data_IF_452771329952
#
_entry.id   IF_452771329952
#
_cell.length_a   1.000
_cell.length_b   1.000
_cell.length_c   1.000
_cell.angle_alpha   90.00
_cell.angle_beta   90.00
_cell.angle_gamma   90.00
#
_symmetry.space_group_name_H-M   'P 1'
#
loop_
_entity.id
_entity.type
_entity.pdbx_description
1 polymer ?
#
# COMPACT_ATOMS: atom_id res chain seq x y z
N UNK A 1 20.26 -10.22 -3.44
CA UNK A 1 20.07 -8.55 -3.32
C UNK A 1 20.05 -7.80 -4.81
N UNK A 2 19.82 -7.03 -4.44
CA UNK A 2 19.30 -5.83 -5.93
C UNK A 2 20.90 -5.06 -5.71
N UNK A 3 21.47 -4.78 -6.35
CA UNK A 3 22.82 -4.10 -6.85
C UNK A 3 22.60 -2.86 -7.09
N UNK A 4 23.34 -1.91 -6.24
CA UNK A 4 22.92 -0.41 -6.29
C UNK A 4 22.95 0.75 -7.18
N UNK A 5 23.56 0.38 -8.60
CA UNK A 5 23.60 0.11 -9.56
C UNK A 5 22.20 0.65 -10.29
N UNK A 6 21.19 -0.43 -9.72
CA UNK A 6 20.02 -1.10 -10.11
C UNK A 6 18.89 -0.07 -9.10
N UNK A 7 19.07 0.19 -8.20
CA UNK A 7 18.10 1.20 -7.14
C UNK A 7 17.52 2.36 -8.32
N UNK A 8 16.56 2.54 -7.73
CA UNK A 8 15.92 3.68 -8.40
C UNK A 8 15.57 5.02 -7.46
N UNK A 9 15.73 4.80 -6.30
CA UNK A 9 15.40 5.66 -5.00
C UNK A 9 16.83 5.65 -4.40
N UNK A 10 17.40 6.67 -5.10
CA UNK A 10 18.91 6.94 -4.72
C UNK A 10 19.13 7.49 -3.27
N UNK A 11 18.21 8.24 -2.74
CA UNK A 11 18.33 9.18 -1.71
C UNK A 11 17.45 8.54 -0.56
N UNK A 12 16.73 7.42 -0.79
CA UNK A 12 16.31 6.77 0.13
C UNK A 12 15.96 7.32 1.48
N UNK A 13 17.13 7.15 1.79
CA UNK A 13 17.81 7.90 3.16
C UNK A 13 18.02 9.34 3.62
N UNK A 14 17.68 10.24 2.75
CA UNK A 14 17.97 11.52 2.74
C UNK A 14 19.51 11.43 2.98
N UNK A 15 20.29 11.04 2.33
CA UNK A 15 21.78 11.26 2.48
C UNK A 15 22.11 12.35 1.38
N UNK A 16 21.88 12.93 0.46
CA UNK A 16 21.89 13.76 -0.67
C UNK A 16 20.82 14.61 -0.41
N UNK A 17 21.02 15.93 -0.95
CA UNK A 17 20.39 17.15 -1.42
C UNK A 17 19.05 16.67 -1.82
N UNK A 18 18.09 17.13 -1.97
CA UNK A 18 16.37 16.56 -2.28
C UNK A 18 16.31 17.70 -3.37
N UNK A 19 16.09 18.66 -2.95
CA UNK A 19 16.21 19.90 -4.22
C UNK A 19 16.44 19.79 -5.65
N UNK A 20 15.65 20.38 -6.33
CA UNK A 20 16.33 20.22 -7.83
C UNK A 20 17.60 19.86 -8.16
N UNK A 21 18.48 20.83 -7.67
CA UNK A 21 20.03 20.67 -7.73
C UNK A 21 20.77 19.16 -7.39
N UNK A 22 20.45 18.74 -6.18
CA UNK A 22 20.55 17.26 -5.99
C UNK A 22 20.11 16.32 -6.92
N UNK A 23 18.79 16.54 -7.16
CA UNK A 23 18.02 15.90 -8.32
C UNK A 23 18.57 15.24 -9.38
N UNK A 24 18.60 16.21 -9.89
CA UNK A 24 19.55 16.56 -10.74
C UNK A 24 20.68 16.11 -11.33
N UNK A 25 22.02 16.43 -10.30
CA UNK A 25 23.00 15.17 -10.04
C UNK A 25 22.76 14.01 -9.81
N UNK A 26 21.61 13.31 -9.29
CA UNK A 26 21.33 11.75 -9.45
C UNK A 26 20.39 11.88 -10.76
N UNK A 27 20.75 12.54 -11.80
CA UNK A 27 19.94 11.75 -13.34
C UNK A 27 18.18 11.95 -13.33
N UNK A 28 17.76 12.91 -12.34
CA UNK A 28 16.22 13.41 -12.17
C UNK A 28 16.24 14.47 -13.84
N UNK A 29 15.50 14.83 -14.70
CA UNK A 29 15.10 15.37 -15.51
C UNK A 29 16.16 15.23 -16.78
N UNK A 30 17.32 14.43 -16.62
CA UNK A 30 18.03 13.90 -17.83
C UNK A 30 16.94 13.44 -18.86
N UNK A 31 17.15 13.98 -20.09
CA UNK A 31 16.26 13.64 -20.47
C UNK A 31 14.83 13.15 -21.39
N UNK A 32 14.12 14.06 -20.37
CA UNK A 32 12.91 13.80 -20.16
C UNK A 32 11.92 14.56 -21.12
N UNK A 33 12.63 15.84 -21.90
CA UNK A 33 12.07 15.89 -23.36
C UNK A 33 12.50 14.94 -24.33
N UNK A 34 12.98 14.08 -24.31
CA UNK A 34 13.32 13.24 -25.85
C UNK A 34 12.12 12.37 -24.90
N UNK A 35 12.01 11.71 -24.12
CA UNK A 35 11.68 10.71 -23.82
C UNK A 35 9.60 11.41 -23.87
N UNK A 36 9.64 12.43 -24.12
CA UNK A 36 7.81 12.63 -24.34
C UNK A 36 7.95 12.71 -25.61
N UNK A 37 8.97 12.91 -26.67
CA UNK A 37 9.19 12.82 -27.92
C UNK A 37 8.88 11.47 -28.40
N UNK A 38 9.26 10.54 -27.91
CA UNK A 38 8.61 9.13 -28.49
C UNK A 38 6.95 8.65 -28.61
N UNK A 39 6.48 10.08 -28.17
CA UNK A 39 4.85 9.83 -28.17
C UNK A 39 4.24 8.90 -27.00
N UNK A 40 2.87 9.10 -26.81
CA UNK A 40 1.86 8.63 -26.33
C UNK A 40 2.24 6.76 -25.72
N UNK A 41 1.81 6.38 -27.00
CA UNK A 41 1.57 5.34 -27.00
C UNK A 41 2.85 4.15 -26.82
N UNK A 42 4.11 4.86 -27.13
CA UNK A 42 5.09 4.00 -26.78
C UNK A 42 5.44 4.48 -25.73
N UNK A 43 4.89 5.49 -24.60
CA UNK A 43 5.78 5.33 -23.37
C UNK A 43 4.31 4.21 -22.69
N UNK A 44 3.59 4.43 -23.08
CA UNK A 44 2.30 3.43 -22.44
C UNK A 44 3.03 1.90 -22.97
N UNK A 45 3.61 1.56 -23.84
CA UNK A 45 4.17 0.15 -24.53
C UNK A 45 5.32 0.37 -23.73
N UNK A 46 6.14 0.95 -23.58
CA UNK A 46 7.64 0.97 -22.87
C UNK A 46 7.32 0.56 -20.84
N UNK A 47 6.07 1.16 -20.78
CA UNK A 47 5.80 0.33 -19.00
C UNK A 47 5.08 -0.49 -19.12
N UNK A 48 4.23 -1.03 -20.40
CA UNK A 48 3.30 -2.34 -20.30
C UNK A 48 4.61 -3.47 -20.06
N UNK A 49 5.41 -3.15 -21.31
CA UNK A 49 6.93 -4.03 -21.60
C UNK A 49 7.63 -4.27 -20.48
N UNK A 50 7.90 -3.16 -19.61
CA UNK A 50 8.82 -3.20 -18.38
C UNK A 50 8.01 -3.58 -17.06
N UNK A 51 6.70 -4.80 -17.16
CA UNK A 51 5.30 -5.26 -16.48
C UNK A 51 5.28 -4.69 -15.10
N UNK A 52 5.64 -3.45 -14.72
CA UNK A 52 5.17 -2.30 -13.62
C UNK A 52 3.86 -2.84 -13.33
N UNK A 53 3.60 -3.61 -12.13
CA UNK A 53 2.30 -3.56 -11.45
C UNK A 53 2.62 -2.47 -10.36
N UNK A 54 1.41 -2.02 -10.09
CA UNK A 54 0.75 -0.47 -9.30
C UNK A 54 1.63 -1.13 -7.61
N UNK A 55 2.25 -0.21 -7.06
CA UNK A 55 2.58 -0.24 -5.86
C UNK A 55 1.87 -0.30 -5.20
N UNK A 56 1.06 0.65 -5.50
CA UNK A 56 -0.17 0.42 -3.78
C UNK A 56 -1.13 0.05 -3.30
N UNK A 57 -0.52 -1.16 -3.48
CA UNK A 57 -1.03 -2.92 -2.89
C UNK A 57 -2.03 -4.03 -4.26
N UNK A 58 -2.63 -3.24 -5.06
CA UNK A 58 -3.40 -4.27 -5.55
C UNK A 58 -3.06 -4.77 -6.69
N UNK A 59 -1.80 -4.08 -7.12
CA UNK A 59 -0.60 -4.84 -7.84
C UNK A 59 -1.47 -5.17 -9.51
N UNK A 60 -2.12 -3.99 -10.14
CA UNK A 60 -2.65 -4.13 -11.45
C UNK A 60 -1.64 -3.45 -11.74
N UNK A 61 -1.46 -3.91 -13.31
CA UNK A 61 -0.48 -3.60 -14.33
C UNK A 61 -0.72 -1.82 -15.07
N UNK A 62 0.45 -1.19 -14.67
CA UNK A 62 0.22 0.16 -14.78
C UNK A 62 0.16 0.47 -16.11
N UNK A 63 0.81 0.12 -16.80
CA UNK A 63 0.95 0.62 -18.66
C UNK A 63 -0.46 0.13 -18.83
N UNK A 64 -1.23 -0.92 -18.59
CA UNK A 64 -2.31 -1.10 -19.02
C UNK A 64 -3.56 -0.35 -18.48
N UNK A 65 -3.46 0.17 -16.76
CA UNK A 65 -4.32 1.19 -16.36
C UNK A 65 -4.43 2.51 -17.41
N UNK A 66 -3.34 3.04 -17.37
CA UNK A 66 -2.76 3.99 -18.17
C UNK A 66 -3.64 4.06 -19.92
N UNK A 67 -3.43 3.05 -20.71
CA UNK A 67 -4.16 2.47 -21.92
C UNK A 67 -5.66 2.59 -22.10
N UNK A 68 -6.41 2.79 -20.43
CA UNK A 68 -7.61 2.92 -20.44
C UNK A 68 -8.42 4.68 -20.53
N UNK A 69 -7.22 5.54 -20.70
CA UNK A 69 -7.77 6.61 -20.47
C UNK A 69 -7.83 7.01 -22.22
N UNK A 70 -9.03 8.09 -23.06
CA UNK A 70 -9.75 8.04 -24.15
C UNK A 70 -8.33 8.78 -24.68
N UNK A 71 -7.71 7.81 -25.74
CA UNK A 71 -7.38 8.37 -26.70
C UNK A 71 -7.66 9.97 -27.38
N UNK A 72 -8.88 10.33 -27.88
CA UNK A 72 -9.26 11.09 -28.75
C UNK A 72 -9.86 11.85 -27.21
N UNK A 73 -9.81 13.09 -27.20
CA UNK A 73 -10.68 13.94 -26.77
C UNK A 73 -11.62 14.13 -26.76
N UNK A 74 -12.48 14.32 -25.95
CA UNK A 74 -14.40 14.62 -26.21
C UNK A 74 -14.77 15.86 -25.64
N UNK A 75 -13.48 17.04 -25.58
CA UNK A 75 -14.03 17.88 -25.06
C UNK A 75 -13.50 18.16 -23.71
N UNK A 76 -13.75 17.24 -22.96
CA UNK A 76 -13.42 17.41 -20.96
C UNK A 76 -12.29 16.78 -20.99
N UNK A 77 -11.35 18.00 -19.88
CA UNK A 77 -10.79 17.53 -19.54
C UNK A 77 -9.97 15.79 -18.77
N UNK A 78 -8.66 16.23 -19.23
CA UNK A 78 -8.14 14.39 -18.52
C UNK A 78 -7.24 14.64 -17.68
N UNK A 79 -7.43 13.93 -16.17
CA UNK A 79 -6.66 14.07 -14.85
C UNK A 79 -5.90 13.09 -14.73
N UNK A 80 -4.46 13.22 -14.51
CA UNK A 80 -4.12 12.16 -13.29
C UNK A 80 -4.06 12.74 -11.65
N UNK A 81 -4.26 11.39 -11.21
CA UNK A 81 -4.21 12.30 -9.40
C UNK A 81 -3.33 10.81 -9.29
N UNK A 82 -2.16 11.35 -8.59
CA UNK A 82 -1.21 10.56 -7.89
C UNK A 82 -1.91 10.31 -6.02
N UNK A 83 -2.53 9.05 -5.50
CA UNK A 83 -2.37 8.85 -4.50
C UNK A 83 -1.62 8.68 -3.71
N UNK A 84 -1.22 9.28 -2.62
CA UNK A 84 -0.61 9.87 -1.43
C UNK A 84 -1.09 9.83 -0.01
N UNK A 85 -2.32 9.10 0.10
CA UNK A 85 -2.71 8.70 0.92
C UNK A 85 -2.11 7.45 1.75
N UNK A 86 -0.98 7.32 2.26
CA UNK A 86 -0.07 6.21 2.71
C UNK A 86 -0.92 6.25 4.38
N UNK A 87 -1.86 5.36 4.61
CA UNK A 87 -2.57 5.63 5.55
C UNK A 87 -2.55 3.85 6.33
N UNK A 88 -2.22 2.76 5.53
CA UNK A 88 -2.47 1.42 5.76
C UNK A 88 -1.18 1.61 6.73
N UNK A 89 -1.52 0.35 8.15
CA UNK A 89 -0.71 0.28 8.86
C UNK A 89 0.65 -0.30 8.82
N UNK A 90 1.65 -0.22 9.48
CA UNK A 90 2.82 -0.71 8.98
C UNK A 90 3.49 0.18 7.64
N UNK A 91 2.88 0.49 6.33
CA UNK A 91 3.47 1.15 5.78
C UNK A 91 4.19 2.80 5.73
N UNK A 92 5.07 2.88 4.73
CA UNK A 92 5.85 4.26 5.22
C UNK A 92 6.68 4.69 4.29
N UNK A 93 6.67 3.95 2.51
CA UNK A 93 7.73 4.03 1.43
C UNK A 93 7.17 5.26 0.79
N UNK A 94 5.90 5.95 0.70
CA UNK A 94 5.28 6.53 -0.08
C UNK A 94 6.04 8.19 0.23
N UNK A 95 6.07 8.23 1.64
CA UNK A 95 6.43 8.99 2.91
C UNK A 95 7.65 9.56 2.66
N UNK A 96 8.97 8.10 2.41
CA UNK A 96 10.39 8.52 1.90
C UNK A 96 10.55 9.03 0.67
N UNK A 97 9.43 8.67 -0.33
CA UNK A 97 10.14 8.88 -1.47
C UNK A 97 9.40 10.98 -1.99
N UNK A 98 8.63 11.39 -0.86
CA UNK A 98 8.18 12.34 -0.89
C UNK A 98 9.06 13.29 0.09
N UNK A 99 10.23 12.98 1.15
CA UNK A 99 11.11 13.30 1.96
C UNK A 99 12.42 13.78 0.95
N UNK A 100 12.53 12.85 0.26
CA UNK A 100 13.72 12.33 0.12
C UNK A 100 13.89 12.42 -1.67
N UNK A 101 13.44 12.06 -2.56
CA UNK A 101 13.05 11.87 -3.76
C UNK A 101 11.84 13.19 -4.41
N UNK A 102 11.29 14.06 -4.09
CA UNK A 102 9.97 14.45 -4.88
C UNK A 102 10.24 15.00 -6.21
N UNK A 103 11.00 14.97 -6.47
CA UNK A 103 11.77 15.42 -7.81
C UNK A 103 11.37 14.35 -8.89
N UNK A 104 11.67 12.78 -8.35
CA UNK A 104 11.35 11.77 -9.38
C UNK A 104 9.97 11.96 -9.14
N UNK A 105 8.59 12.17 -8.32
CA UNK A 105 7.52 11.93 -8.11
C UNK A 105 7.18 13.19 -9.09
N UNK A 106 7.84 14.27 -9.02
CA UNK A 106 7.38 15.13 -10.01
C UNK A 106 7.39 14.99 -11.24
N UNK A 107 8.65 14.72 -12.04
CA UNK A 107 8.78 14.10 -13.09
C UNK A 107 7.96 13.10 -13.78
N UNK A 108 7.73 12.16 -12.83
CA UNK A 108 6.94 11.02 -13.13
C UNK A 108 5.47 11.55 -13.57
N UNK A 109 5.23 12.55 -12.71
CA UNK A 109 3.56 12.68 -13.18
C UNK A 109 3.76 13.67 -14.41
N UNK A 110 4.71 14.44 -14.80
CA UNK A 110 4.76 14.49 -16.25
C UNK A 110 4.52 13.85 -17.26
N UNK A 111 5.45 12.65 -17.14
CA UNK A 111 5.60 11.71 -17.76
C UNK A 111 4.45 11.34 -18.42
N UNK A 112 3.69 10.52 -17.14
CA UNK A 112 2.75 9.91 -16.94
C UNK A 112 1.06 10.70 -17.33
N UNK A 113 1.67 12.29 -16.87
CA UNK A 113 0.15 12.83 -17.38
C UNK A 113 0.53 13.35 -18.80
N UNK A 114 1.55 13.33 -19.77
CA UNK A 114 1.73 13.55 -21.29
C UNK A 114 1.16 11.50 -21.78
N UNK A 115 1.30 10.30 -21.34
CA UNK A 115 0.93 9.65 -22.07
C UNK A 115 -0.30 9.28 -21.82
N UNK A 116 -0.79 9.71 -20.81
CA UNK A 116 -2.56 9.81 -20.39
C UNK A 116 -3.14 10.84 -21.57
N UNK A 117 -2.44 11.46 -22.00
CA UNK A 117 -3.56 13.25 -22.50
C UNK A 117 -3.76 14.17 -20.81
N UNK A 118 -2.98 14.14 -20.12
CA UNK A 118 -3.75 14.63 -18.65
C UNK A 118 -2.73 15.82 -18.99
N UNK A 119 -3.51 17.33 -19.00
CA UNK A 119 -2.56 18.50 -18.37
C UNK A 119 -2.81 18.74 -17.19
N UNK A 120 -3.29 18.53 -16.25
CA UNK A 120 -3.35 18.53 -14.89
C UNK A 120 -3.27 17.29 -14.24
N UNK A 121 -2.58 17.55 -13.19
CA UNK A 121 -2.28 16.43 -12.10
C UNK A 121 -1.87 16.93 -10.87
N UNK A 122 -3.04 15.93 -9.84
CA UNK A 122 -3.35 16.12 -8.45
C UNK A 122 -2.38 15.00 -7.70
N UNK A 123 -1.63 15.63 -6.47
CA UNK A 123 -1.14 14.96 -5.56
C UNK A 123 -2.01 15.05 -4.14
N UNK A 124 -2.48 13.57 -4.07
CA UNK A 124 -3.54 13.62 -3.02
C UNK A 124 -2.29 13.35 -1.49
N UNK A 125 -2.17 14.23 -0.50
CA UNK A 125 -1.81 14.03 0.53
C UNK A 125 -2.34 13.58 1.63
N UNK A 126 -1.88 12.63 2.27
CA UNK A 126 -2.21 12.01 3.59
C UNK A 126 -2.31 13.35 4.36
N UNK A 127 -4.07 13.46 5.12
CA UNK A 127 -3.52 14.96 6.02
C UNK A 127 -2.16 14.98 7.17
N UNK A 128 -2.05 13.84 8.21
CA UNK A 128 -1.40 13.67 8.85
C UNK A 128 0.13 14.13 8.23
N UNK A 129 0.89 14.15 6.79
CA UNK A 129 1.60 14.17 5.92
C UNK A 129 1.64 15.75 6.12
N UNK A 130 2.47 16.52 6.88
CA UNK A 130 2.61 18.33 6.99
C UNK A 130 3.94 18.42 6.12
N UNK A 131 5.26 17.99 6.34
CA UNK A 131 6.18 17.60 6.25
C UNK A 131 6.44 17.50 4.74
N UNK A 132 5.77 16.16 4.30
CA UNK A 132 5.69 15.95 2.89
C UNK A 132 5.33 16.45 2.08
N UNK A 133 3.98 16.92 2.34
CA UNK A 133 3.15 18.04 1.63
C UNK A 133 3.96 19.39 1.16
N UNK A 134 4.97 19.73 2.40
CA UNK A 134 5.41 21.38 1.97
C UNK A 134 6.71 20.58 1.29
N UNK A 135 7.53 19.55 1.48
CA UNK A 135 8.64 18.69 0.49
C UNK A 135 7.91 19.02 -0.98
N UNK A 136 7.24 18.46 -1.08
CA UNK A 136 6.53 18.19 -2.42
C UNK A 136 6.27 19.22 -3.30
N UNK A 137 5.30 20.40 -2.44
CA UNK A 137 5.32 21.74 -2.80
C UNK A 137 6.32 22.37 -3.23
N UNK A 138 7.34 22.33 -2.20
CA UNK A 138 8.46 23.07 -3.12
C UNK A 138 9.31 22.06 -4.02
N UNK A 139 9.05 20.82 -4.27
CA UNK A 139 9.68 20.26 -5.49
C UNK A 139 9.15 20.85 -6.67
N UNK A 140 7.44 21.25 -7.01
CA UNK A 140 6.72 21.69 -7.55
C UNK A 140 7.15 22.80 -8.29
N UNK A 141 7.12 23.75 -7.60
CA UNK A 141 7.37 25.40 -7.09
C UNK A 141 8.70 25.42 -8.07
N UNK A 142 9.99 24.96 -7.77
CA UNK A 142 11.00 24.67 -8.25
C UNK A 142 11.16 24.06 -9.81
N UNK A 143 10.17 23.19 -10.07
CA UNK A 143 9.43 22.68 -10.84
C UNK A 143 9.21 23.85 -12.16
N UNK A 144 8.76 24.39 -11.55
CA UNK A 144 7.51 25.86 -12.25
C UNK A 144 9.03 26.63 -12.53
N UNK A 145 9.69 27.16 -11.57
CA UNK A 145 10.75 28.23 -11.85
C UNK A 145 11.73 27.62 -12.62
N UNK A 146 11.95 26.58 -12.74
CA UNK A 146 13.03 26.09 -13.64
C UNK A 146 12.02 25.47 -15.09
N UNK A 147 11.38 25.99 -15.22
CA UNK A 147 9.96 25.79 -16.69
C UNK A 147 10.05 24.52 -17.29
N UNK A 148 9.82 22.88 -15.89
CA UNK A 148 10.03 22.11 -16.33
C UNK A 148 8.62 21.61 -16.47
N UNK A 149 7.64 22.51 -15.73
CA UNK A 149 6.27 21.79 -15.75
C UNK A 149 5.30 24.08 -16.16
N UNK A 150 4.44 23.40 -16.27
CA UNK A 150 3.52 24.80 -16.86
C UNK A 150 3.31 24.90 -17.96
N UNK A 151 2.78 26.16 -18.32
CA UNK A 151 2.43 26.30 -19.53
C UNK A 151 4.04 26.36 -20.20
N UNK A 152 3.90 26.24 -21.98
CA UNK A 152 4.99 26.56 -22.36
C UNK A 152 6.84 25.97 -21.99
N UNK A 153 6.36 24.84 -21.50
CA UNK A 153 7.65 24.48 -20.41
C UNK A 153 8.75 23.77 -21.02
N UNK A 154 9.82 23.66 -20.88
CA UNK A 154 10.76 22.91 -21.89
C UNK A 154 10.95 21.31 -22.38
N UNK A 155 10.27 20.98 -21.42
CA UNK A 155 9.33 19.59 -21.93
C UNK A 155 8.67 19.58 -23.26
N UNK A 156 8.05 20.51 -23.97
CA UNK A 156 6.93 20.88 -24.94
C UNK A 156 5.58 20.19 -24.38
N UNK A 157 5.17 19.97 -23.20
CA UNK A 157 3.99 19.53 -23.04
C UNK A 157 3.28 20.48 -21.49
N UNK A 158 2.10 21.02 -22.25
CA UNK A 158 1.46 21.89 -20.81
C UNK A 158 1.12 20.92 -19.91
N UNK A 159 1.17 21.18 -18.52
CA UNK A 159 0.99 20.28 -17.51
C UNK A 159 0.99 20.86 -16.27
N UNK A 160 0.26 21.40 -15.57
CA UNK A 160 -0.07 21.65 -14.41
C UNK A 160 -0.15 20.70 -12.97
N UNK A 161 0.73 20.89 -12.05
CA UNK A 161 0.50 19.76 -10.95
C UNK A 161 0.23 20.87 -9.66
N UNK A 162 -0.62 20.19 -9.38
CA UNK A 162 -1.15 20.43 -7.78
C UNK A 162 -1.15 19.34 -6.20
N UNK A 163 -0.88 20.26 -4.91
CA UNK A 163 -0.90 19.43 -4.15
C UNK A 163 -2.55 19.57 -3.47
N UNK A 164 -2.92 18.24 -2.94
CA UNK A 164 -4.32 18.68 -2.54
C UNK A 164 -4.23 17.88 -1.01
N UNK A 165 -4.22 18.88 -0.32
CA UNK A 165 -3.84 18.18 1.85
C UNK A 165 -5.24 17.55 1.88
N UNK A 166 -5.11 16.32 2.30
CA UNK A 166 -6.45 14.82 2.91
C UNK A 166 -6.77 15.49 4.19
N UNK A 167 -7.45 14.95 5.07
CA UNK A 167 -7.73 15.38 6.03
C UNK A 167 -8.06 13.95 6.95
N UNK A 168 -6.63 13.05 6.69
CA UNK A 168 -6.56 11.90 7.76
C UNK A 168 -7.39 10.50 7.64
N UNK A 169 -8.19 10.64 6.71
CA UNK A 169 -8.89 9.22 6.73
C UNK A 169 -8.49 8.43 5.79
N UNK A 170 -8.72 7.34 6.72
CA UNK A 170 -7.57 5.99 5.59
C UNK A 170 -8.42 5.73 4.25
N UNK A 171 -9.76 5.47 4.44
CA UNK A 171 -10.73 5.71 3.69
C UNK A 171 -10.15 5.91 2.53
N UNK A 172 -9.48 7.21 2.08
CA UNK A 172 -9.54 8.42 1.23
C UNK A 172 -8.35 7.73 0.36
N UNK A 173 -7.48 6.73 0.47
CA UNK A 173 -7.01 5.81 -0.12
C UNK A 173 -7.28 5.04 -0.87
N UNK A 174 -8.57 4.40 -0.88
CA UNK A 174 -9.39 3.83 -2.32
C UNK A 174 -9.67 5.15 -2.90
N UNK A 175 -9.29 4.34 -4.52
CA UNK A 175 -9.30 5.49 -5.76
C UNK A 175 -10.54 6.39 -5.69
N UNK A 176 -11.87 6.07 -5.53
CA UNK A 176 -12.84 6.69 -5.57
C UNK A 176 -13.58 7.37 -4.34
N UNK A 177 -12.99 6.99 -3.04
CA UNK A 177 -13.37 7.38 -1.74
C UNK A 177 -12.24 8.89 -2.20
N UNK A 178 -11.05 9.29 -2.74
CA UNK A 178 -10.24 9.52 -2.84
C UNK A 178 -10.92 11.30 -3.80
N UNK A 179 -11.50 10.49 -4.84
CA UNK A 179 -11.91 11.63 -5.76
C UNK A 179 -13.05 12.35 -5.10
N UNK A 180 -14.23 11.55 -4.50
CA UNK A 180 -15.17 12.42 -3.47
C UNK A 180 -14.28 13.39 -2.25
N UNK A 181 -13.40 12.84 -1.72
CA UNK A 181 -12.78 13.78 -1.03
C UNK A 181 -12.02 15.04 -1.85
N UNK A 182 -11.77 15.07 -3.12
CA UNK A 182 -10.85 15.78 -3.89
C UNK A 182 -11.40 16.62 -4.47
N UNK A 183 -12.88 16.63 -4.93
CA UNK A 183 -14.16 17.16 -5.22
C UNK A 183 -14.97 18.32 -3.61
N UNK A 184 -14.29 18.10 -2.79
CA UNK A 184 -14.64 18.57 -1.80
C UNK A 184 -15.51 17.58 -0.54
N UNK A 185 -16.28 16.55 -1.11
CA UNK A 185 -17.29 15.73 -0.36
C UNK A 185 -16.56 14.43 0.57
N UNK A 186 -17.41 14.36 1.21
CA UNK A 186 -17.37 13.08 2.21
C UNK A 186 -16.82 11.70 1.47
N UNK A 187 -15.70 11.66 1.98
CA UNK A 187 -14.55 10.64 1.10
C UNK A 187 -15.64 9.03 1.33
N UNK A 188 -16.88 9.22 0.87
CA UNK A 188 -16.72 7.72 0.03
C UNK A 188 -16.99 6.69 -1.33
N UNK A 189 -16.41 5.60 -1.11
CA UNK A 189 -16.33 4.96 -2.43
C UNK A 189 -17.57 5.22 -2.96
N UNK A 190 -17.78 5.19 -4.41
CA UNK A 190 -18.69 5.08 -5.92
C UNK A 190 -18.65 3.56 -6.23
N UNK A 191 -19.74 3.27 -6.70
CA UNK A 191 -20.25 2.14 -7.41
C UNK A 191 -19.05 2.13 -9.16
N UNK A 192 -18.65 0.78 -9.18
CA UNK A 192 -18.05 0.58 -10.16
C UNK A 192 -18.94 -0.16 -11.40
N UNK A 193 -19.08 -0.03 -11.96
CA UNK A 193 -19.38 0.93 -13.17
C UNK A 193 -19.84 1.92 -12.99
N UNK A 194 -19.73 3.40 -13.39
CA UNK A 194 -18.64 3.22 -14.24
C UNK A 194 -17.04 3.56 -13.22
N UNK A 195 -15.96 3.28 -14.31
CA UNK A 195 -14.45 3.20 -13.55
C UNK A 195 -14.15 4.86 -13.24
N UNK A 196 -13.17 5.39 -12.80
CA UNK A 196 -12.37 6.89 -13.02
C UNK A 196 -12.64 6.71 -14.43
N UNK A 197 -11.36 6.51 -15.22
CA UNK A 197 -11.55 6.16 -16.58
C UNK A 197 -12.10 6.92 -17.47
N UNK A 198 -13.35 6.42 -16.96
CA UNK A 198 -14.55 6.96 -18.03
C UNK A 198 -14.92 8.07 -17.08
N UNK A 199 -15.34 8.23 -15.61
CA UNK A 199 -15.84 8.95 -15.48
C UNK A 199 -15.14 9.22 -13.31
N UNK A 200 -14.22 9.83 -13.59
CA UNK A 200 -13.44 10.27 -12.45
C UNK A 200 -13.88 11.74 -11.82
N UNK A 201 -13.00 12.31 -11.74
CA UNK A 201 -12.82 13.82 -11.02
C UNK A 201 -13.26 14.67 -11.79
N UNK A 202 -14.26 15.23 -11.24
CA UNK A 202 -15.76 16.41 -11.89
C UNK A 202 -16.05 16.08 -13.05
N UNK A 203 -16.71 14.45 -13.07
CA UNK A 203 -17.21 13.80 -14.08
C UNK A 203 -16.34 13.38 -15.02
N UNK A 204 -14.84 13.41 -15.23
CA UNK A 204 -14.10 13.53 -16.41
C UNK A 204 -12.88 12.53 -16.26
N UNK A 205 -12.33 11.84 -17.14
CA UNK A 205 -11.44 10.66 -17.63
C UNK A 205 -10.59 11.22 -16.70
N UNK A 206 -10.39 9.96 -16.04
CA UNK A 206 -9.35 9.90 -14.70
C UNK A 206 -8.31 8.42 -13.95
N UNK A 207 -7.19 8.69 -14.29
CA UNK A 207 -6.55 8.07 -13.77
C UNK A 207 -6.00 7.85 -12.56
N UNK A 208 -6.12 7.48 -11.54
CA UNK A 208 -5.59 7.50 -10.02
C UNK A 208 -4.15 6.68 -9.90
N UNK A 209 -3.52 6.55 -9.83
CA UNK A 209 -2.21 5.90 -9.22
C UNK A 209 -1.39 6.44 -7.99
N UNK A 210 -0.68 4.98 -7.42
CA UNK A 210 0.51 5.43 -6.31
C UNK A 210 1.78 6.29 -6.30
N UNK A 211 2.23 6.50 -5.49
CA UNK A 211 3.36 7.56 -5.46
C UNK A 211 4.69 7.26 -5.89
N UNK A 212 4.84 5.28 -4.77
CA UNK A 212 6.00 4.92 -5.41
C UNK A 212 5.61 4.42 -7.02
N UNK A 213 4.06 4.13 -7.71
CA UNK A 213 4.29 3.63 -9.31
C UNK A 213 4.46 4.72 -10.16
N UNK A 214 4.74 6.08 -9.79
CA UNK A 214 4.89 7.25 -10.36
C UNK A 214 5.89 7.20 -10.42
N UNK A 215 7.06 7.37 -9.51
CA UNK A 215 8.03 8.01 -8.97
C UNK A 215 9.09 6.80 -10.13
N UNK A 216 8.75 5.69 -9.85
CA UNK A 216 9.93 4.78 -11.37
C UNK A 216 9.62 5.27 -12.14
N UNK A 217 8.56 5.84 -12.80
CA UNK A 217 8.61 5.65 -14.23
C UNK A 217 9.91 5.99 -15.34
N UNK A 218 10.64 7.39 -14.83
CA UNK A 218 11.41 8.36 -14.90
C UNK A 218 12.95 7.18 -15.59
N UNK A 219 13.17 6.14 -14.64
CA UNK A 219 13.87 5.58 -14.63
C UNK A 219 13.97 4.17 -15.49
N UNK A 220 12.50 3.59 -15.74
CA UNK A 220 12.28 2.76 -16.53
C UNK A 220 12.07 3.45 -18.09
N UNK A 221 11.74 4.72 -18.17
CA UNK A 221 11.69 5.41 -19.54
C UNK A 221 13.87 5.91 -19.82
N UNK A 222 14.24 5.95 -18.90
CA UNK A 222 15.77 6.43 -19.12
C UNK A 222 16.52 4.71 -19.58
N UNK A 223 16.52 3.94 -18.63
CA UNK A 223 17.17 2.90 -18.90
C UNK A 223 16.06 1.61 -19.59
N UNK A 224 15.26 1.44 -20.21
CA UNK A 224 14.59 0.85 -20.90
C UNK A 224 13.75 -0.12 -20.05
N UNK A 225 12.71 -0.81 -20.63
CA UNK A 225 11.47 -1.70 -20.32
C UNK A 225 12.56 -2.93 -19.90
N UNK A 226 13.26 -3.14 -20.60
CA UNK A 226 14.47 -4.46 -20.48
C UNK A 226 14.84 -4.58 -19.23
N UNK A 227 15.82 -3.73 -18.71
CA UNK A 227 16.30 -3.21 -17.47
C UNK A 227 15.48 -3.71 -16.11
N UNK A 228 14.28 -2.81 -16.09
CA UNK A 228 12.92 -2.86 -15.16
C UNK A 228 12.48 -4.71 -15.20
N UNK A 229 12.38 -5.33 -16.40
CA UNK A 229 11.67 -6.38 -16.17
C UNK A 229 12.84 -7.57 -16.07
N UNK A 230 13.83 -7.02 -16.02
CA UNK A 230 15.44 -8.09 -16.05
C UNK A 230 15.53 -8.18 -14.23
N UNK A 231 14.89 -7.28 -13.87
CA UNK A 231 14.85 -7.00 -11.85
C UNK A 231 13.48 -8.01 -11.72
N UNK A 232 13.96 -8.84 -10.88
CA UNK A 232 12.49 -9.41 -9.66
C UNK A 232 12.57 -10.95 -10.71
N UNK A 233 11.20 -11.45 -10.67
CA UNK A 233 10.87 -12.52 -11.52
C UNK A 233 9.37 -12.61 -12.92
N UNK A 234 9.32 -13.38 -13.27
CA UNK A 234 8.62 -13.62 -14.45
C UNK A 234 6.96 -13.20 -13.74
N UNK A 235 5.96 -11.87 -14.12
CA UNK A 235 5.18 -11.53 -13.43
C UNK A 235 5.17 -10.67 -12.24
N UNK A 236 6.27 -10.67 -11.90
CA UNK A 236 6.64 -9.78 -10.81
C UNK A 236 7.72 -9.09 -10.86
N UNK A 237 7.89 -8.17 -11.68
CA UNK A 237 9.04 -7.15 -11.86
C UNK A 237 9.39 -6.54 -11.71
N UNK A 238 10.90 -5.78 -11.39
CA UNK A 238 11.33 -4.60 -11.15
C UNK A 238 11.74 -4.51 -9.46
N UNK A 239 11.81 -3.66 -9.01
CA UNK A 239 12.26 -3.27 -7.40
C UNK A 239 11.01 -2.80 -6.62
N UNK A 240 11.40 -3.02 -5.29
CA UNK A 240 9.97 -2.49 -4.62
C UNK A 240 10.32 -2.65 -3.22
N UNK A 241 9.85 -1.04 -2.51
CA UNK A 241 9.98 -0.64 -1.32
C UNK A 241 9.33 -1.50 -0.30
N UNK A 242 10.12 -2.16 0.50
CA UNK A 242 9.97 -2.97 1.81
C UNK A 242 9.76 -1.79 2.88
N UNK A 243 9.20 -1.93 3.47
CA UNK A 243 8.80 -1.41 5.00
C UNK A 243 8.81 -2.63 6.25
N UNK A 244 9.70 -2.56 7.05
CA UNK A 244 10.12 -3.52 7.89
C UNK A 244 10.19 -2.90 9.29
N UNK A 245 8.89 -3.63 9.82
CA UNK A 245 8.98 -3.31 11.29
C UNK A 245 8.27 -4.38 11.98
N UNK A 246 8.20 -4.26 13.33
CA UNK A 246 7.46 -5.19 14.31
C UNK A 246 9.14 -5.70 15.36
N UNK A 247 8.98 -6.84 15.33
CA UNK A 247 10.35 -7.32 15.98
C UNK A 247 11.52 -7.84 15.44
N UNK A 248 12.45 -7.19 14.61
CA UNK A 248 13.25 -7.14 13.88
C UNK A 248 14.20 -6.20 14.60
N UNK A 249 15.65 -6.55 14.49
CA UNK A 249 16.58 -6.15 15.49
C UNK A 249 16.73 -4.37 15.18
N UNK A 250 16.45 -3.81 13.86
CA UNK A 250 16.34 -2.76 12.81
C UNK A 250 15.55 -2.53 12.41
N UNK A 251 14.01 -1.79 12.61
CA UNK A 251 13.37 -1.55 11.48
C UNK A 251 13.77 -0.69 10.53
N UNK A 252 13.37 -0.94 9.16
CA UNK A 252 14.29 -0.17 7.89
C UNK A 252 12.77 0.07 6.90
N UNK A 253 12.59 1.11 6.08
CA UNK A 253 12.48 0.94 4.63
C UNK A 253 13.77 0.41 3.83
N UNK A 254 13.41 -0.09 2.76
CA UNK A 254 14.36 -0.98 1.55
C UNK A 254 13.99 -1.22 0.27
N UNK A 255 14.81 -0.68 -0.80
CA UNK A 255 14.45 -1.31 -1.77
C UNK A 255 15.12 -2.12 -2.43
N UNK A 256 14.41 -3.68 -2.49
CA UNK A 256 15.17 -4.61 -3.08
C UNK A 256 14.25 -5.08 -4.35
N UNK A 257 14.42 -6.02 -4.86
CA UNK A 257 14.16 -6.72 -6.00
C UNK A 257 12.65 -7.61 -5.83
N UNK A 258 11.49 -7.49 -6.50
CA UNK A 258 10.90 -8.62 -6.20
C UNK A 258 11.14 -9.94 -6.20
N UNK A 259 10.61 -10.48 -5.44
CA UNK A 259 11.10 -11.63 -5.22
C UNK A 259 11.88 -12.30 -4.52
N UNK A 260 12.48 -11.46 -3.46
CA UNK A 260 13.65 -11.71 -2.52
C UNK A 260 12.82 -12.71 -1.75
N UNK A 261 13.04 -13.81 -1.04
CA UNK A 261 13.04 -14.86 -0.04
C UNK A 261 12.65 -13.78 1.73
N UNK A 262 11.71 -14.18 2.49
CA UNK A 262 11.50 -13.20 3.53
C UNK A 262 12.73 -13.29 4.51
N UNK A 263 13.16 -14.50 4.45
CA UNK A 263 14.31 -15.03 5.82
C UNK A 263 15.77 -13.89 5.00
N UNK A 264 16.35 -13.95 4.20
CA UNK A 264 16.86 -13.30 3.86
C UNK A 264 16.78 -11.74 3.31
N UNK A 265 15.47 -11.27 3.22
CA UNK A 265 14.87 -9.55 3.54
C UNK A 265 15.59 -8.89 4.78
N UNK A 266 15.41 -10.33 5.70
CA UNK A 266 15.01 -9.56 7.24
C UNK A 266 16.45 -9.57 7.45
N UNK A 267 16.62 -10.87 7.24
CA UNK A 267 18.28 -10.71 7.93
C UNK A 267 19.74 -10.42 7.43
N UNK A 268 19.51 -9.69 5.74
CA UNK A 268 20.30 -8.73 5.82
C UNK A 268 19.84 -7.71 5.96
N UNK A 269 18.94 -7.06 5.77
CA UNK A 269 18.32 -5.56 6.23
C UNK A 269 18.26 -5.36 7.21
N UNK A 270 17.53 -6.00 8.22
CA UNK A 270 16.46 -5.53 9.27
C UNK A 270 17.37 -5.87 10.67
N UNK A 271 18.19 -6.80 10.27
CA UNK A 271 19.32 -7.68 11.08
C UNK A 271 18.47 -9.07 11.86
N UNK A 272 17.37 -9.40 11.13
CA UNK A 272 16.75 -10.64 11.69
C UNK A 272 16.01 -10.22 12.54
N UNK A 273 14.87 -11.53 12.64
CA UNK A 273 14.02 -11.49 14.03
C UNK A 273 14.65 -11.37 15.18
N UNK A 274 14.34 -10.48 16.26
CA UNK A 274 14.76 -10.37 17.95
C UNK A 274 14.99 -12.05 18.20
N UNK A 275 16.07 -12.48 18.93
CA UNK A 275 15.95 -13.56 19.41
C UNK A 275 16.44 -14.97 18.27
N UNK A 276 16.74 -14.44 16.97
CA UNK A 276 16.77 -15.58 16.22
C UNK A 276 15.63 -15.54 15.40
N UNK A 277 16.15 -16.36 14.08
CA UNK A 277 14.53 -17.16 13.01
C UNK A 277 13.70 -17.96 13.53
N UNK A 278 13.88 -18.98 14.82
CA UNK A 278 13.74 -19.46 15.89
C UNK A 278 12.25 -18.90 16.57
N UNK A 279 12.58 -17.51 16.66
CA UNK A 279 12.06 -16.73 17.49
C UNK A 279 10.60 -16.61 17.16
N UNK A 280 10.70 -16.08 15.32
CA UNK A 280 9.48 -16.21 14.72
C UNK A 280 8.17 -16.54 14.92
N UNK A 281 6.97 -16.03 15.22
CA UNK A 281 5.68 -16.39 15.84
C UNK A 281 4.69 -16.22 13.88
N UNK A 282 4.47 -15.24 13.43
CA UNK A 282 3.69 -15.13 12.50
C UNK A 282 4.66 -13.69 11.81
N UNK A 283 4.28 -13.22 10.60
CA UNK A 283 4.35 -11.99 9.78
C UNK A 283 3.54 -11.70 8.72
N UNK A 284 2.78 -10.70 8.80
CA UNK A 284 2.36 -9.59 7.73
C UNK A 284 2.61 -9.06 7.21
N UNK A 285 3.03 -9.77 5.11
CA UNK A 285 4.24 -9.41 4.51
C UNK A 285 3.49 -8.58 3.65
N UNK A 286 2.03 -7.73 4.01
CA UNK A 286 1.73 -6.50 3.16
C UNK A 286 0.58 -5.72 3.69
N UNK A 287 1.35 -5.32 4.92
CA UNK A 287 0.41 -4.21 5.83
C UNK A 287 -0.68 -4.63 6.54
N UNK A 288 -1.75 -4.13 7.21
CA UNK A 288 -2.06 -4.72 8.32
C UNK A 288 -3.76 -5.24 7.84
N UNK A 289 -4.00 -4.57 6.23
CA UNK A 289 -5.19 -5.41 5.74
C UNK A 289 -4.88 -6.93 4.75
N UNK A 290 -3.11 -7.23 5.31
CA UNK A 290 -3.19 -8.57 4.91
C UNK A 290 -3.32 -9.98 5.65
N UNK A 291 -3.71 -10.83 5.54
CA UNK A 291 -3.68 -12.38 6.13
C UNK A 291 -2.46 -12.53 6.83
N UNK A 292 -2.02 -12.90 7.94
CA UNK A 292 -1.14 -13.29 8.35
C UNK A 292 -0.37 -14.81 8.18
N UNK A 293 0.77 -14.78 7.57
CA UNK A 293 1.56 -15.92 7.41
C UNK A 293 2.36 -16.74 8.44
N UNK A 294 2.20 -17.65 9.56
CA UNK A 294 2.73 -18.29 10.77
C UNK A 294 4.53 -18.41 10.22
N UNK A 295 4.93 -18.46 11.55
CA UNK A 295 6.28 -19.43 11.20
C UNK A 295 6.54 -20.93 10.77
N UNK A 296 6.92 -21.11 9.94
CA UNK A 296 7.62 -22.85 9.58
C UNK A 296 7.76 -23.16 8.49
N UNK A 297 7.88 -24.33 8.02
CA UNK A 297 8.39 -24.60 6.50
C UNK A 297 7.69 -24.32 5.60
N UNK A 298 6.73 -24.59 5.69
CA UNK A 298 5.71 -24.63 4.67
C UNK A 298 5.06 -22.79 4.72
N UNK A 299 5.57 -22.07 5.12
CA UNK A 299 4.97 -20.37 5.20
C UNK A 299 6.13 -19.63 5.39
N UNK A 300 6.41 -18.81 6.72
CA UNK A 300 6.92 -17.89 6.56
C UNK A 300 8.98 -18.25 6.17
N UNK A 301 9.43 -19.60 6.63
CA UNK A 301 10.19 -20.19 5.88
C UNK A 301 10.99 -20.03 4.10
N UNK A 302 9.25 -20.13 3.56
CA UNK A 302 9.25 -20.65 2.23
C UNK A 302 8.66 -19.32 1.39
N UNK A 303 8.51 -18.39 2.58
CA UNK A 303 7.74 -17.25 1.65
C UNK A 303 8.58 -16.55 0.89
N UNK A 304 8.31 -15.72 -0.64
CA UNK A 304 8.68 -15.30 -1.43
C UNK A 304 8.06 -13.77 -1.75
N UNK A 305 9.06 -12.73 -1.36
CA UNK A 305 8.17 -11.52 -1.20
C UNK A 305 7.98 -10.81 -2.88
N UNK A 306 6.94 -11.58 -3.24
CA UNK A 306 6.12 -10.69 -4.50
C UNK A 306 4.68 -10.91 -4.67
N UNK A 307 3.46 -10.58 -5.33
CA UNK A 307 2.76 -10.87 -5.89
C UNK A 307 2.62 -12.45 -5.55
N UNK A 308 2.95 -13.47 -6.47
CA UNK A 308 2.29 -14.46 -6.71
C UNK A 308 3.09 -15.36 -5.26
N UNK A 309 4.33 -15.20 -4.64
CA UNK A 309 4.57 -15.82 -3.52
C UNK A 309 3.86 -15.64 -2.21
N UNK A 310 3.28 -14.62 -1.83
CA UNK A 310 2.56 -14.24 -0.86
C UNK A 310 0.99 -14.74 -1.24
N UNK A 311 0.31 -14.72 -2.36
CA UNK A 311 -0.88 -15.22 -2.73
C UNK A 311 -0.63 -16.73 -2.60
N UNK A 312 0.59 -17.39 -2.93
CA UNK A 312 0.47 -18.76 -2.52
C UNK A 312 0.93 -19.74 -1.13
N UNK A 313 0.64 -18.03 -0.29
CA UNK A 313 0.95 -18.42 1.68
C UNK A 313 -0.81 -17.93 1.94
N UNK A 314 -1.79 -17.99 1.00
CA UNK A 314 -3.17 -17.80 1.63
C UNK A 314 -2.93 -16.16 1.64
N UNK A 315 -1.56 -15.34 1.60
CA UNK A 315 -1.44 -13.90 1.70
C UNK A 315 -1.71 -13.20 0.75
N UNK A 316 -1.07 -11.82 0.80
CA UNK A 316 -0.94 -10.72 -0.56
C UNK A 316 0.45 -9.84 -0.44
N UNK A 317 1.16 -9.81 -0.93
CA UNK A 317 1.89 -8.51 -1.37
C UNK A 317 1.72 -7.38 -0.86
N UNK A 318 0.08 -6.78 -0.80
CA UNK A 318 -0.22 -5.54 -0.06
C UNK A 318 0.64 -4.73 -0.45
N UNK A 319 1.18 -3.50 0.60
CA UNK A 319 2.01 -2.21 -0.11
C UNK A 319 4.05 -2.90 0.19
N UNK A 320 3.54 -4.03 0.61
CA UNK A 320 5.10 -4.78 0.99
C UNK A 320 5.31 -3.83 2.77
N UNK A 321 4.57 -3.75 3.22
CA UNK A 321 4.48 -3.42 4.77
C UNK A 321 4.78 -4.79 5.73
N UNK A 322 6.23 -5.20 6.12
CA UNK A 322 6.21 -6.16 6.28
C UNK A 322 6.48 -6.60 7.77
N UNK A 323 5.24 -6.33 8.49
CA UNK A 323 5.42 -7.03 10.43
C UNK A 323 5.47 -8.07 10.49
N UNK A 324 6.61 -8.13 11.40
CA UNK A 324 7.32 -9.56 12.32
C UNK A 324 6.67 -9.18 13.67
N UNK A 325 5.92 -10.43 13.77
CA UNK A 325 5.86 -10.54 15.08
C UNK A 325 6.50 -12.10 16.08
N UNK A 326 7.23 -12.12 16.80
CA UNK A 326 7.72 -12.77 17.94
C UNK A 326 6.96 -13.69 18.71
N UNK A 327 7.70 -14.37 18.98
CA UNK A 327 6.94 -15.06 20.03
C UNK A 327 6.21 -15.06 21.16
N UNK A 328 6.69 -13.45 22.07
CA UNK A 328 6.01 -12.75 22.90
C UNK A 328 5.19 -12.27 22.42
N UNK A 329 4.73 -12.09 21.54
CA UNK A 329 3.28 -11.66 20.59
C UNK A 329 1.94 -12.07 21.21
N UNK A 330 1.30 -11.39 21.81
CA UNK A 330 0.08 -12.40 21.98
C UNK A 330 -0.81 -11.57 20.54
N UNK A 331 -0.65 -12.96 19.72
CA UNK A 331 -1.60 -12.97 18.62
C UNK A 331 -2.91 -12.71 18.32
N UNK A 332 -3.78 -13.05 19.34
CA UNK A 332 -4.96 -12.81 19.11
C UNK A 332 -5.57 -11.41 19.83
N UNK A 333 -4.71 -10.65 20.50
CA UNK A 333 -4.86 -9.24 20.93
C UNK A 333 -4.06 -8.49 19.70
N UNK A 334 -3.43 -8.83 19.68
CA UNK A 334 -2.89 -7.94 17.80
C UNK A 334 -3.56 -7.76 17.09
N UNK A 335 -4.54 -8.94 16.63
CA UNK A 335 -5.53 -9.17 15.73
C UNK A 335 -7.24 -8.12 16.28
N UNK A 336 -7.07 -8.54 17.61
CA UNK A 336 -8.51 -7.40 17.67
C UNK A 336 -7.85 -6.54 17.67
N UNK A 337 -6.50 -5.41 18.48
CA UNK A 337 -5.96 -4.22 17.67
C UNK A 337 -6.64 -3.78 16.16
N UNK A 338 -5.79 -4.41 15.50
CA UNK A 338 -6.35 -4.27 13.63
C UNK A 338 -7.91 -4.22 13.51
N UNK A 339 -8.33 -5.05 13.87
CA UNK A 339 -9.83 -4.64 13.71
C UNK A 339 -10.68 -3.83 14.30
N UNK A 340 -10.27 -3.28 15.55
CA UNK A 340 -10.28 -1.93 16.06
C UNK A 340 -9.85 -0.92 14.97
N UNK A 341 -9.01 -1.03 14.53
CA UNK A 341 -8.56 0.56 13.73
C UNK A 341 -9.63 0.13 12.35
N UNK A 342 -9.66 -0.82 11.72
CA UNK A 342 -10.89 -1.37 10.75
C UNK A 342 -12.47 -0.48 10.94
N UNK A 343 -12.68 -0.80 12.15
CA UNK A 343 -13.91 -0.23 12.64
C UNK A 343 -14.01 1.11 13.54
N UNK A 344 -12.96 2.10 12.72
CA UNK A 344 -12.46 3.11 13.02
C UNK A 344 -12.62 3.85 12.30
N UNK A 345 -12.11 3.19 10.84
CA UNK A 345 -11.81 3.64 9.20
C UNK A 345 -12.75 3.44 8.70
N UNK A 346 -14.25 2.55 8.58
CA UNK A 346 -15.03 2.59 7.85
C UNK A 346 -15.99 3.63 7.91
N UNK A 347 -16.16 3.95 6.55
CA UNK A 347 -16.39 4.79 5.96
C UNK A 347 -18.40 4.98 6.99
N UNK A 348 -18.85 3.81 6.67
CA UNK A 348 -20.11 3.77 7.36
C UNK A 348 -20.92 3.93 5.80
N UNK A 349 -20.82 4.02 5.01
CA UNK A 349 -21.67 3.40 3.59
C UNK A 349 -22.47 2.41 3.89
N UNK A 350 -21.79 0.97 3.72
CA UNK A 350 -22.46 -0.19 3.41
C UNK A 350 -22.63 -0.38 4.32
N UNK A 351 -23.75 -1.59 4.65
CA UNK A 351 -24.26 -1.91 5.91
C UNK A 351 -23.17 -3.38 6.51
N UNK A 352 -22.78 -4.05 5.34
CA UNK A 352 -21.88 -5.35 6.06
C UNK A 352 -20.32 -4.68 7.03
N UNK A 353 -19.93 -3.82 6.10
CA UNK A 353 -18.67 -2.80 6.95
C UNK A 353 -19.24 -2.34 7.80
N UNK A 354 -19.98 -1.29 7.77
CA UNK A 354 -20.45 -0.24 8.78
C UNK A 354 -20.91 -1.59 10.36
N UNK A 355 -21.48 -2.13 9.72
CA UNK A 355 -21.60 -3.15 10.98
C UNK A 355 -21.05 -4.41 11.55
N UNK A 356 -20.80 -4.84 10.65
CA UNK A 356 -19.81 -6.31 10.70
C UNK A 356 -18.23 -5.75 11.34
N UNK A 357 -17.84 -5.21 11.14
CA UNK A 357 -16.38 -4.44 11.58
C UNK A 357 -16.66 -3.89 13.05
N UNK A 358 -18.11 -3.65 13.70
CA UNK A 358 -18.21 -3.53 15.15
C UNK A 358 -18.52 -5.50 15.85
N UNK A 359 -18.74 -5.89 15.16
CA UNK A 359 -19.21 -6.89 15.56
C UNK A 359 -17.60 -7.68 15.55
N UNK A 360 -17.13 -7.96 14.60
CA UNK A 360 -15.83 -8.95 14.47
C UNK A 360 -14.97 -8.17 15.92
N UNK A 361 -14.87 -6.99 15.77
CA UNK A 361 -13.97 -6.56 17.44
C UNK A 361 -14.75 -6.70 18.48
N UNK A 362 -15.99 -6.59 18.72
CA UNK A 362 -16.57 -7.32 19.74
C UNK A 362 -16.02 -8.97 20.55
N UNK A 363 -16.21 -9.47 19.01
CA UNK A 363 -16.05 -11.35 19.37
C UNK A 363 -14.82 -11.22 19.62
N UNK A 364 -13.63 -10.40 18.76
CA UNK A 364 -12.06 -10.69 18.85
C UNK A 364 -11.85 -10.60 20.19
N UNK A 365 -12.95 -9.25 21.35
CA UNK A 365 -12.42 -8.74 22.05
C UNK A 365 -12.64 -9.79 23.53
N UNK A 366 -13.75 -10.54 23.09
CA UNK A 366 -14.36 -11.62 24.42
C UNK A 366 -13.20 -12.75 23.82
N UNK A 367 -12.51 -13.04 22.90
CA UNK A 367 -11.76 -14.29 22.54
C UNK A 367 -10.27 -13.69 23.16
N UNK A 368 -9.76 -12.37 23.20
CA UNK A 368 -8.53 -11.86 24.08
C UNK A 368 -8.81 -12.04 25.88
N UNK A 369 -10.04 -11.95 26.11
CA UNK A 369 -10.70 -12.25 27.25
C UNK A 369 -10.50 -13.92 27.70
N UNK A 370 -10.95 -14.32 26.88
CA UNK A 370 -11.10 -15.62 27.03
C UNK A 370 -12.71 -16.00 27.33
N UNK A 371 -13.50 -15.12 27.51
CA UNK A 371 -14.85 -15.22 28.10
C UNK A 371 -15.93 -15.64 26.48
N UNK A 372 -15.42 -15.88 25.18
CA UNK A 372 -16.09 -16.35 24.08
C UNK A 372 -16.24 -17.71 24.32
N UNK A 373 -17.34 -17.86 23.80
CA UNK A 373 -17.60 -19.59 23.08
C UNK A 373 -16.85 -20.26 22.35
N UNK A 374 -16.86 -21.26 22.33
CA UNK A 374 -15.85 -22.34 21.08
C UNK A 374 -16.56 -21.78 19.69
N UNK A 375 -18.00 -22.26 19.96
CA UNK A 375 -19.14 -21.84 18.73
C UNK A 375 -19.02 -20.05 17.74
N UNK A 376 -18.26 -19.36 18.46
CA UNK A 376 -18.13 -18.21 18.15
C UNK A 376 -17.28 -17.88 17.52
N UNK A 377 -15.92 -18.70 17.25
CA UNK A 377 -14.92 -19.01 16.02
C UNK A 377 -15.35 -19.57 14.86
N UNK A 378 -16.43 -19.88 14.62
CA UNK A 378 -16.78 -20.90 13.31
C UNK A 378 -18.24 -19.54 12.99
N UNK A 379 -18.11 -18.58 14.04
CA UNK A 379 -19.15 -17.79 14.06
C UNK A 379 -18.49 -16.55 13.70
N UNK A 380 -17.63 -15.94 13.93
CA UNK A 380 -16.50 -14.96 14.03
C UNK A 380 -16.03 -15.19 11.94
N UNK A 381 -16.07 -16.73 11.98
CA UNK A 381 -15.27 -16.57 10.51
C UNK A 381 -16.37 -16.42 9.25
N UNK A 382 -17.79 -17.26 9.45
CA UNK A 382 -18.50 -16.77 8.56
C UNK A 382 -19.50 -15.16 8.68
N UNK A 383 -19.18 -14.56 9.75
CA UNK A 383 -19.33 -12.68 9.56
C UNK A 383 -18.07 -12.21 8.81
N UNK A 384 -16.96 -12.69 8.87
CA UNK A 384 -15.96 -12.43 7.92
C UNK A 384 -16.36 -12.61 6.27
N UNK A 385 -16.98 -13.74 6.26
CA UNK A 385 -17.44 -14.40 4.67
C UNK A 385 -18.76 -13.46 4.11
N UNK A 386 -19.16 -13.03 4.44
CA UNK A 386 -20.56 -12.21 4.69
C UNK A 386 -20.12 -10.36 4.82
N UNK A 387 -18.86 -10.01 4.73
CA UNK A 387 -17.90 -9.04 4.82
C UNK A 387 -17.22 -8.69 2.81
N UNK A 388 -16.83 -9.95 3.08
CA UNK A 388 -15.74 -10.36 1.95
C UNK A 388 -16.54 -10.53 1.17
N UNK A 389 -15.98 -9.32 -0.02
CA UNK A 389 -16.86 -9.53 -1.41
C UNK A 389 -18.43 -8.86 -1.43
N UNK A 390 -19.15 -8.51 -0.21
CA UNK A 390 -20.15 -7.96 0.03
C UNK A 390 -20.17 -6.25 0.36
N UNK A 391 -19.32 -5.35 -0.12
CA UNK A 391 -19.05 -3.92 0.41
C UNK A 391 -18.76 -3.63 -1.17
N UNK A 392 -18.73 -2.44 -1.07
CA UNK A 392 -19.41 -1.28 -2.23
C UNK A 392 -17.39 -1.42 -2.59
N UNK A 393 -16.42 -1.27 -1.68
CA UNK A 393 -15.08 -1.42 -2.13
C UNK A 393 -14.05 -2.47 -1.43
N UNK A 394 -13.45 -2.63 -1.90
CA UNK A 394 -11.95 -3.55 -0.94
C UNK A 394 -11.89 -3.34 0.35
N UNK A 395 -11.91 -1.99 1.21
CA UNK A 395 -12.05 -1.96 2.48
C UNK A 395 -12.72 -3.33 3.40
N UNK A 396 -13.85 -3.38 2.76
CA UNK A 396 -14.27 -4.87 3.55
C UNK A 396 -13.53 -6.54 3.63
N UNK A 397 -13.07 -6.45 2.38
CA UNK A 397 -11.95 -7.51 1.79
C UNK A 397 -10.61 -7.80 3.23
N UNK A 398 -10.15 -6.16 3.40
CA UNK A 398 -8.93 -6.17 3.99
C UNK A 398 -9.19 -5.72 5.64
N UNK A 399 -10.48 -5.80 6.11
CA UNK A 399 -10.88 -5.43 7.34
C UNK A 399 -11.21 -7.28 7.63
N UNK A 400 -11.47 -7.90 6.79
CA UNK A 400 -12.10 -9.20 6.98
C UNK A 400 -10.52 -10.71 6.78
N UNK A 401 -9.64 -10.21 5.89
CA UNK A 401 -8.31 -11.37 5.83
C UNK A 401 -8.22 -11.11 7.28
N UNK A 402 -7.47 -9.96 7.66
CA UNK A 402 -6.56 -10.07 8.96
C UNK A 402 -7.18 -11.38 10.15
N UNK A 403 -8.62 -11.42 9.99
CA UNK A 403 -9.38 -12.15 11.19
C UNK A 403 -9.25 -13.47 10.25
N UNK A 404 -9.38 -13.97 9.19
CA UNK A 404 -9.33 -15.41 8.05
C UNK A 404 -8.46 -15.44 8.72
N UNK A 405 -6.91 -14.99 9.06
CA UNK A 405 -5.46 -15.56 8.71
C UNK A 405 -5.37 -15.88 10.37
N UNK A 406 -5.95 -15.15 11.58
CA UNK A 406 -5.71 -15.63 12.93
C UNK A 406 -6.61 -17.05 13.03
N UNK A 407 -7.71 -16.66 12.97
CA UNK A 407 -8.93 -17.74 12.81
C UNK A 407 -8.19 -19.25 12.04
N UNK A 408 -7.51 -19.31 11.21
CA UNK A 408 -6.74 -20.52 10.16
C UNK A 408 -5.68 -21.10 11.15
N UNK A 409 -4.83 -20.01 11.11
CA UNK A 409 -3.72 -20.77 11.77
C UNK A 409 -3.54 -20.74 13.23
N UNK A 410 -4.29 -19.84 14.67
CA UNK A 410 -4.47 -19.77 15.71
C UNK A 410 -5.79 -20.44 16.66
N UNK A 411 -6.24 -20.99 15.99
CA UNK A 411 -7.38 -21.65 16.33
C UNK A 411 -7.23 -21.82 17.84
N UNK A 412 -5.90 -23.05 17.93
CA UNK A 412 -5.93 -24.01 19.26
C UNK A 412 -5.81 -22.45 20.15
N UNK A 413 -5.09 -21.62 19.77
CA UNK A 413 -4.60 -20.54 20.75
C UNK A 413 -6.25 -19.91 21.74
N UNK A 414 -7.00 -19.70 20.42
CA UNK A 414 -8.42 -19.26 20.86
C UNK A 414 -8.91 -20.02 22.10
N UNK A 415 -9.00 -21.26 21.69
CA UNK A 415 -9.72 -22.31 22.28
C UNK A 415 -8.94 -22.64 23.60
N UNK A 416 -7.61 -22.81 24.10
CA UNK A 416 -6.58 -22.28 25.03
C UNK A 416 -7.40 -21.44 25.40
N UNK A 417 -7.76 -19.97 25.46
CA UNK A 417 -7.81 -19.37 26.41
C UNK A 417 -8.92 -19.24 27.17
N UNK A 418 -10.36 -19.56 26.27
CA UNK A 418 -11.80 -20.16 26.28
C UNK A 418 -11.60 -21.22 27.43
N UNK A 419 -10.96 -21.85 27.12
CA UNK A 419 -10.99 -23.40 28.25
C UNK A 419 -10.49 -23.02 29.77
N UNK A 420 -9.26 -21.74 29.61
CA UNK A 420 -8.51 -21.69 30.70
C UNK A 420 -9.71 -20.49 31.53
N UNK A 421 -10.17 -20.06 30.74
CA UNK A 421 -11.15 -18.84 31.58
C UNK A 421 -12.55 -19.36 32.13
N UNK A 422 -12.88 -20.42 31.34
CA UNK A 422 -13.58 -21.75 31.72
C UNK A 422 -13.18 -22.62 33.26
N UNK A 423 -11.77 -23.09 33.21
CA UNK A 423 -12.00 -23.53 34.29
C UNK A 423 -11.76 -22.10 35.30
N UNK A 424 -11.44 -21.11 35.00
CA UNK A 424 -11.06 -20.39 36.07
C UNK A 424 -12.19 -19.67 36.93
N UNK A 425 -13.06 -19.83 36.05
CA UNK A 425 -14.66 -19.40 36.54
C UNK A 425 -15.23 -20.06 37.57
N UNK A 426 -15.31 -21.54 36.98
CA UNK A 426 -15.61 -22.60 37.79
C UNK A 426 -14.81 -22.50 39.17
N UNK A 427 -14.01 -22.78 39.33
CA UNK A 427 -12.37 -22.75 40.87
C UNK A 427 -13.57 -21.27 41.70
N UNK A 428 -13.57 -20.24 41.25
CA UNK A 428 -13.69 -19.18 41.63
C UNK A 428 -15.38 -19.17 42.00
N UNK A 429 -16.22 -19.57 40.87
CA UNK A 429 -17.51 -20.01 42.18
C UNK A 429 -17.54 -21.10 43.06
N UNK A 430 -16.99 -22.45 42.70
CA UNK A 430 -16.36 -23.20 43.81
C UNK A 430 -16.05 -22.74 44.80
N UNK A 431 -15.52 -21.93 45.14
CA UNK A 431 -14.90 -20.97 46.19
C UNK A 431 -15.67 -20.59 47.21
N UNK A 432 -16.39 -19.83 46.40
CA UNK A 432 -17.35 -18.77 46.95
C UNK A 432 -18.51 -19.61 47.48
N UNK A 433 -19.16 -20.63 46.72
CA UNK A 433 -20.43 -21.95 47.60
C UNK A 433 -19.83 -22.20 48.43
N UNK A 434 -18.36 -22.42 48.71
CA UNK A 434 -17.81 -23.37 49.90
C UNK A 434 -17.82 -22.21 50.90
N UNK A 435 -17.64 -20.72 50.70
CA UNK A 435 -17.43 -19.78 51.73
C UNK A 435 -18.94 -19.32 52.51
N UNK A 436 -19.65 -19.46 51.79
CA UNK A 436 -21.51 -19.17 52.35
C UNK A 436 -22.30 -20.34 53.13
#
# INVERSE_FOLDING_TARGET
MLADKDRVFRNLYGQHDWALKGARARGAWDGTKAILEKGRDAIIEEVKTSGLRGRGGAGFPTGLKWSFMPKKSDGRPQYLVVNADESEPGTCKDREIMRHDPHLLVEGCLIAGFAMGANVGYIYVRGEFIRERERVQAAIDEAYEAKLIGKNNVNGWDFDLYVHHGAGAYICGEETALLESLEGKKGQPRLKPPFPANVGLYGCPTTVQNVESIAVVPDIMRRGASWFAGIGRPNNTGTKLFCISGHVEKPCNVEEAMGIPLRELLETHAGGVRGGWDNLLAVIPGGSSMPLVPAGKDWADSLVMDFDGCRDKKSALGTAAVIVMDKSTDIVRAMARISYFYKHESCGQCTPCREGMGWMWRVLTRMVEGRAQKREIDMLMQVTQQIEGHTICAFGDGAAWPVQGLLRHFRPEIERRIDEYSRNSHTQGAVREAAE
#
